data_IF_326629267064
#
_entry.id   IF_326629267064
#
_cell.length_a   1.000
_cell.length_b   1.000
_cell.length_c   1.000
_cell.angle_alpha   90.00
_cell.angle_beta   90.00
_cell.angle_gamma   90.00
#
_symmetry.space_group_name_H-M   'P 1'
#
loop_
_entity.id
_entity.type
_entity.pdbx_description
1 polymer ?
#
# COMPACT_ATOMS: atom_id res chain seq x y z
N UNK A 1 14.21 -7.33 1.86
CA UNK A 1 13.03 -7.77 1.24
C UNK A 1 12.81 -8.38 -0.15
N UNK A 2 11.48 -8.61 -0.17
CA UNK A 2 10.93 -9.21 -1.66
C UNK A 2 10.94 -7.80 -2.63
N UNK A 3 10.99 -7.88 -4.02
CA UNK A 3 10.66 -6.31 -4.56
C UNK A 3 9.65 -6.10 -4.40
N UNK A 4 8.34 -5.19 -4.34
CA UNK A 4 7.41 -4.71 -4.68
C UNK A 4 7.28 -4.19 -5.93
N UNK A 5 6.64 -4.81 -7.16
CA UNK A 5 6.51 -4.38 -8.29
C UNK A 5 5.91 -2.64 -8.71
N UNK A 6 5.15 -2.22 -7.95
CA UNK A 6 4.85 -0.74 -8.20
C UNK A 6 5.75 0.26 -7.50
N UNK A 7 7.17 -0.13 -6.95
CA UNK A 7 7.87 1.11 -6.09
C UNK A 7 9.15 0.42 -6.53
N UNK A 8 10.00 1.51 -5.96
CA UNK A 8 12.13 0.91 -6.61
C UNK A 8 11.80 0.65 -5.11
N UNK A 9 11.70 1.47 -3.99
CA UNK A 9 12.45 1.25 -2.52
C UNK A 9 11.26 1.10 -1.48
N UNK A 10 11.45 0.70 -0.33
CA UNK A 10 10.76 0.55 1.14
C UNK A 10 11.44 1.86 1.92
N UNK A 11 11.01 2.07 2.81
CA UNK A 11 11.18 3.34 3.72
C UNK A 11 10.21 2.80 4.93
N UNK A 12 10.84 2.19 5.78
CA UNK A 12 10.09 1.71 7.06
C UNK A 12 10.93 2.66 8.44
N UNK A 13 10.42 4.02 8.53
CA UNK A 13 10.58 4.54 9.94
C UNK A 13 9.41 3.78 11.33
N UNK A 14 8.89 3.06 10.82
CA UNK A 14 8.31 2.11 11.88
C UNK A 14 7.98 0.62 11.53
N UNK A 15 8.26 0.00 12.02
CA UNK A 15 7.93 -1.55 11.99
C UNK A 15 7.02 -1.75 13.04
N UNK A 16 5.80 -2.84 12.54
CA UNK A 16 4.93 -4.23 13.30
C UNK A 16 3.26 -2.78 13.30
N UNK A 17 2.54 -3.49 13.50
CA UNK A 17 1.67 -3.23 13.16
C UNK A 17 0.22 -3.76 14.03
N UNK A 18 -1.09 -3.14 13.96
CA UNK A 18 -2.28 -3.53 15.07
C UNK A 18 -3.10 -4.03 13.61
N UNK A 19 -3.85 -4.79 13.91
CA UNK A 19 -4.57 -5.96 12.65
C UNK A 19 -5.92 -5.27 13.18
N UNK A 20 -6.71 -4.68 11.58
CA UNK A 20 -7.94 -3.68 11.83
C UNK A 20 -9.34 -4.09 10.53
N UNK A 21 -9.14 -5.54 9.92
CA UNK A 21 -9.38 -6.60 8.94
C UNK A 21 -9.48 -7.19 8.41
N UNK A 22 -10.48 -7.65 7.86
CA UNK A 22 -10.48 -9.26 7.26
C UNK A 22 -9.20 -9.32 6.82
N UNK A 23 -8.97 -7.89 5.67
CA UNK A 23 -7.64 -8.11 4.70
C UNK A 23 -6.37 -8.27 5.59
N UNK A 24 -6.12 -8.36 7.08
CA UNK A 24 -4.96 -8.40 8.04
C UNK A 24 -4.69 -9.69 8.17
N UNK A 25 -5.44 -10.76 7.57
CA UNK A 25 -5.76 -12.18 8.45
C UNK A 25 -4.65 -12.91 8.04
N UNK A 26 -3.77 -12.69 6.67
CA UNK A 26 -2.70 -13.73 6.36
C UNK A 26 -1.44 -12.52 6.15
N UNK A 27 -1.45 -11.19 6.80
CA UNK A 27 -0.31 -10.40 6.72
C UNK A 27 0.99 -10.67 6.21
N UNK A 28 1.52 -10.32 5.49
CA UNK A 28 3.08 -10.78 5.01
C UNK A 28 3.79 -10.17 6.13
N UNK A 29 3.87 -8.80 6.28
CA UNK A 29 4.27 -8.07 7.19
C UNK A 29 4.82 -9.08 8.77
N UNK A 30 3.42 -9.44 8.67
CA UNK A 30 3.73 -9.79 10.07
C UNK A 30 4.82 -11.31 10.14
N UNK A 31 4.12 -12.19 8.98
CA UNK A 31 5.30 -13.53 8.65
C UNK A 31 6.49 -12.51 8.48
N UNK A 32 6.76 -12.22 7.62
CA UNK A 32 8.40 -11.25 7.42
C UNK A 32 8.95 -11.15 9.01
N UNK A 33 7.91 -10.42 9.97
CA UNK A 33 8.78 -9.46 11.14
C UNK A 33 9.35 -10.81 12.14
N UNK A 34 8.29 -11.43 12.21
CA UNK A 34 8.76 -12.94 12.89
C UNK A 34 9.98 -13.46 12.69
N UNK A 35 10.04 -13.95 11.16
CA UNK A 35 11.20 -14.26 10.58
C UNK A 35 12.56 -13.32 10.84
N UNK A 36 12.49 -11.87 10.51
CA UNK A 36 13.06 -11.34 11.14
C UNK A 36 13.86 -10.77 12.36
N UNK A 37 13.12 -11.08 12.97
CA UNK A 37 13.19 -11.20 14.81
C UNK A 37 14.07 -12.46 15.17
N UNK A 38 13.31 -13.80 14.80
CA UNK A 38 14.19 -15.30 14.35
C UNK A 38 15.69 -14.85 13.94
N UNK A 39 15.94 -13.76 12.69
CA UNK A 39 17.04 -13.58 12.58
C UNK A 39 18.10 -12.68 13.38
N UNK A 40 17.42 -12.14 14.27
CA UNK A 40 17.94 -10.95 14.95
C UNK A 40 18.21 -9.44 13.63
N UNK A 41 17.56 -9.52 12.94
CA UNK A 41 17.34 -8.44 12.21
C UNK A 41 17.30 -6.99 13.07
N UNK A 42 18.24 -6.40 13.07
CA UNK A 42 17.66 -4.37 13.45
C UNK A 42 16.56 -3.93 13.17
N UNK A 43 15.65 -3.34 14.38
CA UNK A 43 14.70 -2.91 14.06
C UNK A 43 13.32 -3.75 13.68
N UNK A 44 13.82 -5.32 14.63
CA UNK A 44 12.44 -5.83 14.57
C UNK A 44 12.85 -6.76 15.69
N UNK A 45 13.29 -6.16 17.00
CA UNK A 45 13.42 -6.76 18.16
C UNK A 45 11.93 -7.44 18.73
N UNK A 46 11.18 -6.50 18.61
CA UNK A 46 9.63 -6.62 19.10
C UNK A 46 8.91 -7.60 17.97
N UNK A 47 9.37 -8.07 17.20
CA UNK A 47 8.66 -8.96 16.03
C UNK A 47 7.51 -7.86 15.12
N UNK A 48 6.41 -8.34 15.12
CA UNK A 48 5.57 -7.52 14.91
C UNK A 48 4.58 -6.11 15.61
N UNK A 49 5.11 -6.61 16.90
CA UNK A 49 4.55 -5.42 17.70
C UNK A 49 5.36 -4.14 17.04
N UNK A 50 4.63 -2.88 17.36
CA UNK A 50 5.16 -1.63 16.63
C UNK A 50 6.36 -0.96 17.54
N UNK A 51 7.11 -0.54 16.54
CA UNK A 51 8.54 0.45 17.09
C UNK A 51 8.77 1.32 16.04
N UNK A 52 8.42 2.25 16.52
CA UNK A 52 9.41 3.60 16.34
C UNK A 52 10.91 3.25 16.39
N UNK A 53 11.43 3.94 14.71
CA UNK A 53 12.46 3.76 14.55
C UNK A 53 13.77 5.20 13.53
N UNK A 54 13.52 5.96 14.96
CA UNK A 54 14.12 7.04 14.58
C UNK A 54 15.31 7.28 13.78
N UNK A 55 16.14 6.72 14.27
CA UNK A 55 17.58 6.31 12.91
C UNK A 55 17.18 5.92 11.76
N UNK A 56 15.85 5.59 11.62
CA UNK A 56 15.50 5.50 9.64
C UNK A 56 15.83 6.45 9.18
N UNK A 57 14.86 7.70 10.01
CA UNK A 57 14.21 8.78 9.66
C UNK A 57 15.31 9.46 8.45
N UNK A 58 16.26 9.66 8.90
CA UNK A 58 17.71 9.90 7.31
C UNK A 58 17.92 9.50 6.95
N UNK A 59 17.31 8.18 6.26
CA UNK A 59 17.48 7.18 5.38
C UNK A 59 17.54 8.19 3.65
N UNK A 60 16.19 8.77 3.54
CA UNK A 60 16.12 9.42 2.08
C UNK A 60 17.01 10.40 1.92
N UNK A 61 17.34 11.24 3.26
CA UNK A 61 18.28 12.10 2.73
C UNK A 61 19.72 12.16 2.21
N UNK A 62 20.02 10.88 2.88
CA UNK A 62 21.27 10.38 2.09
C UNK A 62 21.12 9.63 0.36
N UNK A 63 20.17 9.64 -0.13
CA UNK A 63 20.15 9.21 -1.23
C UNK A 63 19.75 10.76 -2.56
N UNK A 64 20.92 10.81 -3.23
CA UNK A 64 20.66 11.80 -4.36
C UNK A 64 19.83 11.17 -5.59
N UNK A 65 20.01 10.19 -5.66
CA UNK A 65 19.36 9.74 -7.38
C UNK A 65 17.80 9.57 -6.93
N UNK A 66 16.48 10.15 -7.74
CA UNK A 66 15.38 10.47 -7.69
C UNK A 66 14.82 8.96 -7.40
N UNK A 67 13.87 8.79 -6.48
CA UNK A 67 13.89 7.48 -5.66
C UNK A 67 11.67 7.31 -5.82
N UNK A 68 11.08 6.48 -5.71
CA UNK A 68 9.80 6.27 -5.94
C UNK A 68 9.89 5.27 -4.37
N UNK A 69 9.65 5.53 -3.01
CA UNK A 69 9.42 4.70 -1.97
C UNK A 69 7.95 4.64 -1.31
N UNK A 70 7.89 3.31 -1.18
CA UNK A 70 6.94 2.94 -0.62
C UNK A 70 7.49 2.85 0.84
N UNK A 71 6.44 3.94 1.73
CA UNK A 71 6.45 4.26 2.97
C UNK A 71 5.83 3.17 4.19
N UNK A 72 6.71 2.57 4.69
CA UNK A 72 6.26 1.63 6.11
C UNK A 72 5.32 0.03 4.81
N UNK A 73 6.20 0.09 4.74
CA UNK A 73 5.55 -1.22 4.07
C UNK A 73 5.78 -2.49 4.99
N UNK A 74 5.91 -2.54 5.74
CA UNK A 74 6.40 -3.09 7.01
C UNK A 74 5.55 -2.73 8.36
N UNK A 75 4.41 -1.89 8.11
CA UNK A 75 3.62 -1.14 9.19
C UNK A 75 2.15 -0.40 8.73
N UNK A 76 1.45 0.49 9.71
CA UNK A 76 0.87 0.92 9.01
C UNK A 76 1.23 2.69 9.64
N UNK A 77 1.77 3.86 8.84
CA UNK A 77 2.44 5.04 9.82
C UNK A 77 0.48 5.59 10.53
N UNK A 78 -0.13 5.20 10.02
CA UNK A 78 -1.37 6.12 10.84
C UNK A 78 -2.05 5.22 11.69
N UNK A 79 -1.52 4.39 12.38
CA UNK A 79 -2.09 3.70 13.68
C UNK A 79 -1.79 4.47 14.57
N UNK A 80 -3.04 4.02 15.58
CA UNK A 80 -3.27 4.77 17.01
C UNK A 80 -1.71 4.89 17.77
N UNK A 81 -1.14 4.08 18.25
CA UNK A 81 0.00 4.06 18.47
C UNK A 81 0.85 4.79 18.17
N UNK A 82 1.34 5.42 17.46
CA UNK A 82 1.68 6.28 16.06
C UNK A 82 2.13 7.90 16.55
N UNK A 83 2.78 8.63 17.26
CA UNK A 83 2.51 9.60 17.93
C UNK A 83 2.39 10.62 16.54
N UNK A 84 1.53 11.88 17.01
CA UNK A 84 1.31 12.56 15.75
C UNK A 84 3.22 13.23 15.59
N UNK A 85 3.78 13.93 16.25
CA UNK A 85 5.06 14.27 16.12
C UNK A 85 6.10 13.65 15.81
N UNK A 86 5.62 12.33 15.49
CA UNK A 86 6.56 10.90 15.06
C UNK A 86 6.23 10.95 13.16
N UNK A 87 5.25 11.21 13.12
CA UNK A 87 4.28 11.48 11.98
C UNK A 87 4.42 12.34 11.18
N UNK A 88 4.78 13.53 11.88
CA UNK A 88 4.99 14.96 11.35
C UNK A 88 6.81 14.93 11.00
N UNK A 89 8.19 14.29 11.69
CA UNK A 89 9.07 14.19 11.63
C UNK A 89 9.10 13.29 10.05
N UNK A 90 8.68 12.13 10.22
CA UNK A 90 8.40 11.64 8.67
C UNK A 90 7.65 13.04 7.70
N UNK A 91 6.95 13.37 7.49
CA UNK A 91 6.69 14.80 6.50
C UNK A 91 7.86 15.24 6.31
N UNK A 92 8.46 15.89 7.33
CA UNK A 92 9.28 16.70 7.82
C UNK A 92 10.52 16.32 6.42
N UNK A 93 10.83 14.61 6.69
CA UNK A 93 12.17 14.12 5.42
C UNK A 93 11.70 14.23 4.54
N UNK A 94 9.91 13.87 3.90
CA UNK A 94 9.24 13.91 2.91
C UNK A 94 9.63 15.62 2.17
N UNK A 95 9.18 16.62 2.88
CA UNK A 95 9.39 17.71 2.65
C UNK A 95 10.71 18.30 2.33
N UNK A 96 12.05 17.81 2.73
CA UNK A 96 13.24 18.11 2.81
C UNK A 96 14.18 17.52 1.27
N UNK A 97 13.09 16.35 0.89
CA UNK A 97 13.66 15.32 -0.08
C UNK A 97 12.80 15.49 -1.71
N UNK A 98 12.64 16.67 -2.23
CA UNK A 98 11.51 17.16 -3.30
C UNK A 98 11.98 16.46 -4.21
N UNK A 99 12.92 15.79 -4.34
CA UNK A 99 13.25 15.00 -5.68
C UNK A 99 13.07 13.25 -5.82
N UNK A 100 12.49 12.63 -4.40
CA UNK A 100 11.83 11.43 -4.01
C UNK A 100 10.28 11.38 -4.39
N UNK A 101 9.58 10.22 -4.41
CA UNK A 101 7.87 10.84 -4.63
C UNK A 101 7.93 9.62 -3.23
N UNK A 102 6.65 9.90 -2.75
CA UNK A 102 6.42 8.93 -1.65
C UNK A 102 5.24 8.78 -1.59
N UNK A 103 5.17 6.93 -1.55
CA UNK A 103 3.78 6.08 -1.83
C UNK A 103 3.51 5.98 -0.06
N UNK A 104 2.77 6.47 0.73
CA UNK A 104 1.83 6.06 1.35
C UNK A 104 0.34 5.43 1.75
N UNK A 105 0.42 4.53 2.12
CA UNK A 105 -0.68 3.45 2.28
C UNK A 105 -1.15 2.78 3.62
N UNK A 106 -2.46 3.42 3.78
CA UNK A 106 -2.81 2.60 5.38
C UNK A 106 -4.44 2.11 5.61
N UNK A 107 -4.61 1.10 6.16
CA UNK A 107 -5.97 0.80 6.52
C UNK A 107 -6.75 1.68 7.36
N UNK A 108 -6.13 2.42 7.73
CA UNK A 108 -6.79 3.82 8.87
C UNK A 108 -7.15 4.86 8.48
N UNK A 109 -7.83 5.33 7.07
CA UNK A 109 -8.27 6.11 6.65
C UNK A 109 -8.50 7.23 7.41
N UNK A 110 -9.55 7.27 8.76
CA UNK A 110 -9.82 8.31 9.81
C UNK A 110 -9.13 8.81 10.38
N UNK A 111 -7.73 7.64 11.12
CA UNK A 111 -6.80 8.83 11.39
C UNK A 111 -6.04 9.71 10.55
N UNK A 112 -5.89 9.32 9.71
CA UNK A 112 -5.05 9.62 7.99
C UNK A 112 -5.81 11.22 7.71
N UNK A 113 -7.36 11.24 7.71
CA UNK A 113 -8.01 12.15 7.29
C UNK A 113 -8.08 13.37 8.41
N UNK A 114 -7.88 12.86 9.82
CA UNK A 114 -8.15 13.57 11.10
C UNK A 114 -6.74 14.81 10.76
N UNK A 115 -5.28 14.04 10.73
CA UNK A 115 -3.95 14.18 10.74
C UNK A 115 -4.04 15.45 9.81
N UNK A 116 -4.85 15.02 8.34
CA UNK A 116 -4.46 16.43 7.34
C UNK A 116 -5.98 17.02 7.31
N UNK A 117 -6.65 16.90 8.81
CA UNK A 117 -7.36 18.55 8.61
C UNK A 117 -7.08 19.81 8.68
N UNK A 118 -5.50 19.46 9.38
CA UNK A 118 -4.80 20.39 10.23
C UNK A 118 -2.99 21.02 9.28
N UNK A 119 -3.03 19.65 8.44
CA UNK A 119 -1.76 19.79 7.88
C UNK A 119 -1.68 19.43 6.45
N UNK A 120 -1.05 20.44 5.64
CA UNK A 120 -0.48 20.16 4.52
C UNK A 120 -0.52 18.45 3.86
N UNK A 121 -0.67 18.26 2.91
CA UNK A 121 -0.31 16.77 2.13
C UNK A 121 1.53 17.47 1.13
N UNK A 122 2.28 16.96 1.31
CA UNK A 122 3.69 17.57 0.78
C UNK A 122 3.60 17.06 -0.81
N UNK A 123 3.83 17.85 -1.58
CA UNK A 123 3.29 18.05 -3.08
C UNK A 123 3.94 16.63 -3.50
N UNK A 124 5.22 16.19 -3.13
CA UNK A 124 5.74 14.55 -3.51
C UNK A 124 5.04 13.42 -2.40
N UNK A 125 3.73 13.34 -2.22
CA UNK A 125 3.28 12.57 -1.47
C UNK A 125 2.57 11.54 -2.49
N UNK A 126 2.05 10.77 -2.66
CA UNK A 126 1.17 9.92 -2.88
C UNK A 126 0.36 9.51 -2.29
N UNK A 127 -0.78 9.26 -1.39
CA UNK A 127 -1.54 8.86 -0.90
C UNK A 127 -2.68 7.92 -0.68
N UNK A 128 -2.77 6.38 -0.30
CA UNK A 128 -3.50 5.80 -0.51
C UNK A 128 -3.90 5.09 0.20
N UNK A 129 -5.24 4.14 0.18
CA UNK A 129 -6.05 3.12 0.81
C UNK A 129 -6.06 1.81 0.70
N UNK A 130 -5.64 1.09 1.42
CA UNK A 130 -6.47 -0.13 1.23
C UNK A 130 -7.51 -0.89 0.98
N UNK A 131 -8.62 -1.46 0.02
CA UNK A 131 -9.43 -1.60 -0.22
C UNK A 131 -9.72 -3.23 -0.70
N UNK A 132 -9.54 -3.76 0.18
CA UNK A 132 -9.27 -5.50 0.51
C UNK A 132 -11.11 -5.71 0.11
N UNK A 133 -11.94 -5.32 0.44
CA UNK A 133 -13.61 -5.92 0.53
C UNK A 133 -14.66 -4.54 0.46
N UNK A 134 -15.88 -4.42 0.25
CA UNK A 134 -16.83 -3.94 0.28
C UNK A 134 -17.16 -3.28 2.00
N UNK A 135 -16.64 -4.02 2.72
CA UNK A 135 -17.42 -3.51 4.41
C UNK A 135 -16.43 -2.74 4.94
N UNK A 136 -15.00 -3.30 4.91
CA UNK A 136 -14.32 -2.48 5.48
C UNK A 136 -13.07 -1.62 4.62
N UNK A 137 -13.17 -2.16 3.25
CA UNK A 137 -11.81 -1.62 2.39
C UNK A 137 -12.88 -0.52 1.45
N UNK A 138 -14.03 -0.49 1.25
CA UNK A 138 -14.61 0.72 0.37
C UNK A 138 -15.07 1.63 1.01
N UNK A 139 -15.37 1.97 2.24
CA UNK A 139 -15.81 3.05 3.14
C UNK A 139 -14.67 3.67 3.51
N UNK A 140 -13.35 3.47 2.96
CA UNK A 140 -11.73 4.36 3.11
C UNK A 140 -11.94 5.03 2.02
N UNK A 141 -12.26 4.57 0.83
CA UNK A 141 -12.05 5.92 -0.58
C UNK A 141 -12.75 7.23 0.09
N UNK A 142 -14.03 7.59 0.48
CA UNK A 142 -14.55 8.59 0.69
C UNK A 142 -13.64 9.35 1.47
N UNK A 143 -12.70 9.05 2.52
CA UNK A 143 -12.06 9.68 3.58
C UNK A 143 -10.91 9.99 2.69
N UNK A 144 -10.40 9.37 1.89
CA UNK A 144 -9.06 9.74 0.90
C UNK A 144 -9.92 10.62 -0.04
N UNK A 145 -10.66 10.75 -0.49
CA UNK A 145 -11.26 11.99 -1.60
C UNK A 145 -11.46 13.03 -0.65
N UNK A 146 -12.04 13.04 0.76
CA UNK A 146 -11.80 14.50 1.33
C UNK A 146 -10.59 15.08 1.78
N UNK A 147 -9.37 14.33 1.53
CA UNK A 147 -8.05 14.51 1.73
C UNK A 147 -7.56 15.47 0.53
N UNK A 148 -6.92 16.81 0.72
CA UNK A 148 -6.57 17.72 -0.16
C UNK A 148 -5.31 17.15 -0.54
N UNK A 149 -5.35 16.21 -1.41
CA UNK A 149 -3.89 15.47 -2.23
C UNK A 149 -3.86 15.85 -3.56
N UNK A 150 -2.63 15.82 -3.98
CA UNK A 150 -1.96 15.40 -5.17
C UNK A 150 -2.39 14.50 -5.97
N UNK A 151 -1.71 13.20 -5.82
CA UNK A 151 -2.33 11.91 -6.17
C UNK A 151 -2.48 11.01 -5.03
N UNK A 152 -3.99 10.22 -5.37
CA UNK A 152 -4.39 9.93 -4.53
C UNK A 152 -4.32 7.95 -5.24
N UNK A 153 -4.40 6.84 -5.00
CA UNK A 153 -4.28 5.80 -5.15
C UNK A 153 -4.89 4.78 -4.63
N UNK A 154 -5.91 3.79 -4.92
CA UNK A 154 -6.37 2.58 -4.47
C UNK A 154 -5.19 1.22 -4.31
N UNK A 155 -4.84 0.42 -2.94
CA UNK A 155 -4.46 -0.66 -3.30
C UNK A 155 -5.66 -1.47 -3.06
N UNK A 156 -6.11 -2.18 -3.84
CA UNK A 156 -6.70 -3.16 -3.94
C UNK A 156 -6.47 -4.42 -3.25
N UNK A 157 -5.45 -4.58 -2.40
CA UNK A 157 -4.89 -5.68 -2.41
C UNK A 157 -4.90 -6.08 -0.46
N UNK A 158 -5.06 -7.62 0.01
CA UNK A 158 -5.66 -8.06 -0.87
C UNK A 158 -7.20 -8.29 -1.40
N UNK A 159 -7.54 -7.99 -2.53
CA UNK A 159 -9.15 -8.37 -3.54
C UNK A 159 -9.31 -9.85 -2.59
N UNK A 160 -10.79 -9.37 -1.93
CA UNK A 160 -11.41 -10.66 -1.31
C UNK A 160 -12.86 -11.03 -1.77
N UNK A 161 -13.07 -10.16 -2.73
CA UNK A 161 -14.30 -10.19 -3.29
C UNK A 161 -14.63 -9.17 -4.33
N UNK A 162 -15.43 -9.17 -5.12
CA UNK A 162 -16.31 -8.13 -5.84
C UNK A 162 -17.00 -7.02 -5.35
N UNK A 163 -15.64 -5.99 -5.06
CA UNK A 163 -16.13 -4.67 -4.64
C UNK A 163 -17.18 -4.13 -5.43
N UNK A 164 -17.39 -4.10 -6.64
CA UNK A 164 -18.43 -3.93 -7.42
C UNK A 164 -18.03 -2.37 -8.18
N UNK A 165 -18.92 -1.31 -8.03
CA UNK A 165 -18.55 0.19 -8.36
C UNK A 165 -17.81 0.57 -7.23
N UNK A 166 -16.78 1.29 -7.49
CA UNK A 166 -15.84 2.24 -6.81
C UNK A 166 -16.48 3.56 -7.63
N UNK A 167 -16.35 4.73 -6.54
CA UNK A 167 -15.78 5.88 -6.82
C UNK A 167 -14.49 6.41 -7.26
N UNK A 168 -14.05 6.73 -8.58
CA UNK A 168 -12.84 7.12 -9.02
C UNK A 168 -12.35 8.45 -9.18
N UNK A 169 -13.79 8.82 -9.19
CA UNK A 169 -13.25 10.31 -9.66
C UNK A 169 -12.18 11.24 -8.69
N UNK A 170 -11.33 11.56 -9.13
CA UNK A 170 -10.41 12.07 -8.29
C UNK A 170 -9.36 10.82 -7.60
N UNK A 171 -9.45 9.91 -7.79
CA UNK A 171 -8.45 8.26 -8.14
C UNK A 171 -7.60 8.46 -9.33
N UNK A 172 -6.31 8.37 -8.82
CA UNK A 172 -5.07 8.54 -10.15
C UNK A 172 -4.76 7.39 -10.30
N UNK A 173 -4.84 6.14 -9.47
CA UNK A 173 -3.65 4.84 -9.58
C UNK A 173 -4.40 4.08 -8.50
N UNK A 174 -5.06 2.64 -9.64
CA UNK A 174 -5.92 1.31 -8.67
C UNK A 174 -4.65 0.50 -9.14
N UNK A 175 -4.37 -0.13 -7.41
CA UNK A 175 -3.32 -1.25 -8.60
C UNK A 175 -4.18 -2.62 -7.51
N UNK A 176 -4.10 -3.59 -8.33
CA UNK A 176 -4.79 -5.01 -8.02
C UNK A 176 -4.07 -6.12 -7.28
N UNK A 177 -4.27 -6.80 -6.68
CA UNK A 177 -3.84 -7.95 -6.20
C UNK A 177 -4.13 -9.27 -5.47
N UNK A 178 -3.67 -10.22 -5.47
CA UNK A 178 -4.24 -11.56 -4.70
C UNK A 178 -3.21 -11.60 -3.90
N UNK A 179 -4.18 -12.48 -2.70
CA UNK A 179 -3.79 -12.70 -1.01
C UNK A 179 -2.48 -14.04 -1.47
N UNK A 180 -1.22 -13.95 -1.03
CA UNK A 180 0.05 -14.35 -0.72
C UNK A 180 -0.13 -15.43 0.42
N UNK A 181 1.23 -16.19 0.99
CA UNK A 181 1.19 -16.92 2.19
C UNK A 181 0.49 -18.15 2.06
N UNK A 182 1.00 -18.56 3.34
CA UNK A 182 0.12 -19.72 3.87
C UNK A 182 -1.36 -19.53 4.22
N UNK A 183 -2.64 -20.30 3.85
CA UNK A 183 -3.53 -20.14 4.17
C UNK A 183 -4.49 -18.63 3.22
N UNK A 184 -3.78 -18.28 2.08
CA UNK A 184 -4.37 -17.01 1.23
C UNK A 184 -5.61 -17.90 0.22
N UNK A 185 -6.54 -16.32 0.31
CA UNK A 185 -7.69 -16.50 -0.55
C UNK A 185 -7.99 -16.67 -1.60
N UNK A 186 -8.46 -17.37 -2.34
CA UNK A 186 -8.91 -16.42 -3.57
C UNK A 186 -9.18 -15.63 -4.17
N UNK A 187 -8.56 -14.91 -5.55
CA UNK A 187 -9.21 -13.81 -6.36
C UNK A 187 -9.96 -14.35 -7.28
N UNK A 188 -10.72 -14.10 -7.60
CA UNK A 188 -11.76 -14.23 -9.37
C UNK A 188 -11.14 -13.15 -10.47
N UNK A 189 -10.70 -13.78 -11.52
CA UNK A 189 -10.77 -13.32 -12.56
C UNK A 189 -11.47 -11.70 -12.85
N UNK A 190 -12.90 -12.03 -13.08
CA UNK A 190 -13.83 -11.10 -13.11
C UNK A 190 -14.00 -9.96 -12.36
N UNK A 191 -13.02 -10.01 -10.85
CA UNK A 191 -13.11 -9.09 -9.66
C UNK A 191 -12.62 -8.19 -10.36
N UNK A 192 -11.31 -8.82 -10.69
CA UNK A 192 -9.97 -7.60 -11.53
C UNK A 192 -10.56 -6.87 -12.73
N UNK A 193 -11.08 -7.53 -14.15
CA UNK A 193 -11.31 -7.06 -15.23
C UNK A 193 -12.68 -6.76 -14.78
N UNK A 194 -13.74 -6.28 -13.64
CA UNK A 194 -14.22 -5.35 -13.09
C UNK A 194 -13.79 -3.98 -13.11
N UNK A 195 -13.08 -3.87 -11.91
CA UNK A 195 -12.39 -2.55 -11.82
C UNK A 195 -11.46 -2.41 -12.41
N UNK A 196 -10.71 -2.96 -13.21
CA UNK A 196 -9.70 -2.65 -14.82
C UNK A 196 -10.57 -1.51 -15.42
N UNK A 197 -11.93 -2.39 -16.01
CA UNK A 197 -12.99 -1.84 -17.05
C UNK A 197 -13.55 -0.71 -16.21
N UNK A 198 -13.35 -0.37 -15.04
CA UNK A 198 -13.75 0.64 -14.73
C UNK A 198 -12.95 1.76 -14.18
N UNK A 199 -11.36 1.36 -14.23
CA UNK A 199 -10.60 2.07 -14.46
C UNK A 199 -10.36 2.88 -15.71
N UNK A 200 -10.23 2.30 -16.84
CA UNK A 200 -10.25 2.59 -17.97
C UNK A 200 -11.35 3.37 -18.66
N UNK A 201 -12.37 3.01 -17.98
CA UNK A 201 -13.41 3.97 -18.26
C UNK A 201 -13.80 5.51 -17.88
N UNK A 202 -12.81 5.80 -17.08
CA UNK A 202 -12.86 7.23 -16.55
C UNK A 202 -11.23 7.76 -16.29
N UNK A 203 -10.23 6.98 -17.29
CA UNK A 203 -8.95 7.50 -17.57
C UNK A 203 -8.15 7.46 -16.52
N UNK A 204 -8.20 6.32 -15.08
CA UNK A 204 -7.28 6.18 -13.95
C UNK A 204 -6.30 4.90 -14.43
N UNK A 205 -5.11 5.30 -14.15
CA UNK A 205 -4.24 4.55 -14.27
C UNK A 205 -4.43 3.33 -13.59
N UNK A 206 -4.36 1.57 -14.22
CA UNK A 206 -4.65 0.62 -13.66
C UNK A 206 -3.46 -0.48 -13.63
N UNK A 207 -2.97 -1.00 -12.86
CA UNK A 207 -1.79 -2.09 -12.15
C UNK A 207 -2.34 -3.29 -11.80
N UNK A 208 -2.08 -3.88 -12.81
CA UNK A 208 -2.23 -5.61 -12.17
C UNK A 208 -0.68 -6.31 -11.35
N UNK A 209 -0.83 -6.45 -10.12
CA UNK A 209 0.55 -6.64 -9.46
C UNK A 209 0.46 -8.19 -9.67
N UNK A 210 -0.32 -8.69 -9.15
CA UNK A 210 -0.10 -10.53 -9.35
C UNK A 210 -1.11 -10.69 -8.68
N UNK A 211 -1.53 -12.29 -9.16
CA UNK A 211 -2.58 -13.09 -8.79
C UNK A 211 -2.37 -13.96 -6.84
N UNK A 212 -1.26 -13.59 -6.13
CA UNK A 212 -1.05 -14.18 -5.36
C UNK A 212 -0.93 -15.87 -5.15
N UNK A 213 -1.39 -16.47 -3.97
CA UNK A 213 -1.19 -17.77 -3.90
C UNK A 213 -1.76 -18.62 -4.79
N UNK A 214 -2.73 -18.01 -5.01
CA UNK A 214 -4.24 -18.73 -6.36
C UNK A 214 -4.14 -17.96 -7.68
N UNK A 215 -3.36 -19.03 -8.67
CA UNK A 215 -3.41 -17.85 -10.32
C UNK A 215 -4.86 -18.04 -10.75
N UNK A 216 -4.94 -18.05 -11.85
CA UNK A 216 -6.30 -17.22 -12.79
C UNK A 216 -6.63 -18.51 -12.86
N UNK A 217 -5.85 -19.75 -12.42
CA UNK A 217 -6.77 -21.02 -13.54
C UNK A 217 -7.27 -22.25 -11.92
N UNK A 218 -7.11 -21.27 -10.83
CA UNK A 218 -7.81 -21.28 -9.63
C UNK A 218 -7.07 -22.39 -8.85
N UNK A 219 -5.31 -22.56 -9.20
CA UNK A 219 -4.68 -23.86 -8.84
C UNK A 219 -3.48 -23.02 -7.27
N UNK A 220 -3.26 -23.47 -6.35
CA UNK A 220 -2.30 -22.70 -5.98
C UNK A 220 -0.48 -23.37 -6.11
N UNK A 221 0.07 -22.39 -6.14
CA UNK A 221 1.56 -22.19 -6.23
C UNK A 221 1.88 -20.84 -5.67
N UNK A 222 3.34 -20.60 -5.80
CA UNK A 222 3.95 -19.30 -5.32
C UNK A 222 3.71 -18.24 -6.21
N UNK A 223 3.73 -17.25 -5.91
CA UNK A 223 3.01 -15.84 -6.33
C UNK A 223 4.14 -15.51 -7.47
N UNK A 224 5.20 -16.14 -7.87
CA UNK A 224 6.15 -16.22 -8.95
C UNK A 224 5.87 -17.12 -9.98
N UNK A 225 5.68 -18.14 -9.67
CA UNK A 225 4.54 -19.39 -10.93
C UNK A 225 3.70 -18.46 -11.55
N UNK A 226 2.23 -18.01 -10.41
CA UNK A 226 1.18 -17.66 -11.15
C UNK A 226 1.38 -16.48 -11.81
N UNK A 227 2.64 -15.51 -11.32
CA UNK A 227 2.93 -14.43 -12.13
C UNK A 227 1.73 -13.02 -11.86
N UNK A 228 2.10 -12.01 -13.33
CA UNK A 228 1.23 -11.11 -13.12
C UNK A 228 0.84 -10.65 -14.50
N UNK A 229 0.55 -11.29 -15.40
CA UNK A 229 -0.41 -11.39 -16.26
C UNK A 229 -2.34 -11.21 -16.29
N UNK A 230 -3.02 -10.83 -16.76
CA UNK A 230 -4.40 -10.88 -16.31
C UNK A 230 -4.97 -10.55 -18.18
N UNK A 231 -5.40 -11.88 -18.50
CA UNK A 231 -6.09 -11.89 -19.81
C UNK A 231 -4.82 -11.93 -20.98
N UNK A 232 -3.51 -12.74 -20.28
CA UNK A 232 -2.26 -12.73 -20.95
C UNK A 232 -1.57 -11.65 -21.10
N UNK A 233 -2.17 -10.10 -21.07
CA UNK A 233 -1.26 -9.42 -20.67
C UNK A 233 -0.97 -8.68 -19.19
N UNK A 234 0.70 -8.23 -19.24
CA UNK A 234 0.90 -7.07 -18.37
C UNK A 234 0.01 -5.56 -17.90
N UNK A 235 -0.03 -5.20 -17.15
CA UNK A 235 -1.17 -3.98 -17.14
C UNK A 235 0.13 -3.49 -15.81
N UNK A 236 0.57 -2.35 -16.32
CA UNK A 236 1.75 -1.83 -15.53
C UNK A 236 2.01 0.08 -15.52
N UNK A 237 0.52 0.14 -15.94
CA UNK A 237 0.39 1.73 -15.59
C UNK A 237 0.68 2.50 -14.64
N UNK A 238 1.41 3.61 -14.70
CA UNK A 238 1.63 4.28 -13.22
C UNK A 238 1.44 5.89 -13.84
N UNK A 239 0.85 6.72 -12.49
CA UNK A 239 0.85 8.22 -12.81
C UNK A 239 1.69 8.63 -13.32
N UNK A 240 1.75 9.44 -14.55
CA UNK A 240 2.54 10.22 -14.82
C UNK A 240 2.34 11.55 -14.05
N UNK A 241 3.39 11.18 -12.81
CA UNK A 241 3.28 12.80 -11.96
C UNK A 241 1.89 14.15 -11.85
N UNK A 242 1.08 13.13 -11.14
CA UNK A 242 -0.04 13.89 -11.48
C UNK A 242 -0.04 15.00 -11.33
N UNK A 243 -0.74 16.51 -12.17
CA UNK A 243 -0.95 17.77 -12.20
C UNK A 243 -0.76 18.40 -10.57
#
# INVERSE_FOLDING_TARGET
MSKIEWTEQTWNPVTGCTKVSPGCKHCYAETMAKRLKAMGAPGYDNGFELSLLPERLNQPLQRRKPTMYFVNSMSDLFQDEVPLPFIDAVMDVIQATPHHTYQILTKRSGNMREYFETRLVPENVWLGVSVEDKKYGKPRIPDLLAIKARTRFLSVEPLLEDIGRMRLKGIHWVIVGGESGRGARPMQEEWVVNIRNQCLNVGVDFFFKQWGAWGEDGKQRTKKANGRKLEGKVWDMIPAVAV
#
